data_IF_412805998179
#
_entry.id   IF_412805998179
#
_cell.length_a   1.000
_cell.length_b   1.000
_cell.length_c   1.000
_cell.angle_alpha   90.00
_cell.angle_beta   90.00
_cell.angle_gamma   90.00
#
_symmetry.space_group_name_H-M   'P 1'
#
loop_
_entity.id
_entity.type
_entity.pdbx_description
1 polymer ?
#
# COMPACT_ATOMS: atom_id res chain seq x y z
N UNK A 1 18.68 25.57 -0.86
CA UNK A 1 19.04 24.96 -2.03
C UNK A 1 17.76 25.83 -3.13
N UNK A 2 17.61 26.40 -3.90
CA UNK A 2 16.24 27.29 -4.10
C UNK A 2 15.01 25.99 -4.53
N UNK A 3 14.28 26.74 -4.56
CA UNK A 3 12.59 25.82 -5.11
C UNK A 3 13.16 25.70 -6.79
N UNK A 4 13.34 26.53 -7.35
CA UNK A 4 14.01 26.10 -8.54
C UNK A 4 14.96 24.97 -9.20
N UNK A 5 16.25 24.87 -8.53
CA UNK A 5 16.80 23.44 -8.40
C UNK A 5 16.80 22.37 -8.45
N UNK A 6 15.55 22.41 -7.62
CA UNK A 6 14.59 21.22 -7.01
C UNK A 6 13.70 20.84 -8.13
N UNK A 7 13.00 21.47 -8.87
CA UNK A 7 12.04 21.45 -9.88
C UNK A 7 12.74 21.30 -11.38
N UNK A 8 14.19 21.69 -11.60
CA UNK A 8 14.73 21.76 -12.66
C UNK A 8 14.75 20.39 -13.62
N UNK A 9 14.66 19.01 -12.75
CA UNK A 9 14.38 17.75 -13.31
C UNK A 9 13.00 17.67 -14.17
N UNK A 10 12.08 18.05 -13.55
CA UNK A 10 11.08 18.07 -13.79
C UNK A 10 10.84 18.88 -15.22
N UNK A 11 11.67 20.01 -15.93
CA UNK A 11 10.68 21.06 -16.20
C UNK A 11 11.89 20.59 -18.03
N UNK A 12 13.14 19.72 -17.50
CA UNK A 12 14.04 18.91 -18.72
C UNK A 12 13.47 17.47 -19.24
N UNK A 13 12.50 17.00 -18.43
CA UNK A 13 11.47 15.66 -19.16
C UNK A 13 10.62 15.71 -19.68
N UNK A 14 11.13 15.18 -21.06
CA UNK A 14 10.27 15.27 -22.19
C UNK A 14 9.30 14.04 -22.55
N UNK A 15 8.93 13.44 -21.18
CA UNK A 15 8.29 12.37 -20.82
C UNK A 15 6.83 13.35 -20.47
N UNK A 16 6.84 14.75 -19.74
CA UNK A 16 6.11 15.13 -19.21
C UNK A 16 5.01 15.96 -20.70
N UNK A 17 3.89 15.29 -20.97
CA UNK A 17 3.53 15.84 -22.09
C UNK A 17 1.88 16.23 -21.49
N UNK A 18 1.20 17.47 -22.26
CA UNK A 18 -0.26 17.49 -21.63
C UNK A 18 -0.77 16.49 -22.45
N UNK A 19 -1.65 16.01 -21.34
CA UNK A 19 -2.80 15.31 -21.78
C UNK A 19 -4.31 15.66 -21.52
N UNK A 20 -4.70 16.47 -22.60
CA UNK A 20 -6.19 17.17 -22.07
C UNK A 20 -7.46 15.63 -21.82
N UNK A 21 -6.94 14.40 -22.72
CA UNK A 21 -8.10 13.36 -22.09
C UNK A 21 -7.83 12.76 -20.76
N UNK A 22 -6.56 13.23 -20.13
CA UNK A 22 -6.63 12.67 -18.58
C UNK A 22 -7.68 12.89 -17.66
N UNK A 23 -8.55 11.76 -17.51
CA UNK A 23 -9.92 11.79 -16.22
C UNK A 23 -9.68 10.81 -15.16
N UNK A 24 -9.76 11.15 -14.16
CA UNK A 24 -10.10 10.13 -13.25
C UNK A 24 -10.64 9.46 -13.36
N UNK A 25 -11.79 9.56 -13.42
CA UNK A 25 -13.40 9.22 -13.57
C UNK A 25 -13.30 8.18 -14.35
N UNK A 26 -12.63 8.19 -15.48
CA UNK A 26 -12.43 6.70 -16.32
C UNK A 26 -11.59 5.87 -15.93
N UNK A 27 -10.39 6.11 -15.19
CA UNK A 27 -9.09 5.33 -14.39
C UNK A 27 -9.91 4.39 -13.26
N UNK A 28 -10.41 5.53 -12.37
CA UNK A 28 -11.19 4.74 -11.09
C UNK A 28 -12.52 4.47 -11.30
N UNK A 29 -13.05 4.84 -12.48
CA UNK A 29 -14.75 4.11 -12.21
C UNK A 29 -15.19 3.83 -13.15
N UNK A 30 -14.07 3.30 -14.46
CA UNK A 30 -14.83 2.39 -16.00
C UNK A 30 -15.34 1.52 -15.58
N UNK A 31 -16.86 1.30 -16.38
CA UNK A 31 -17.77 0.12 -16.58
C UNK A 31 -17.10 -1.12 -16.83
N UNK A 32 -16.04 -1.28 -17.49
CA UNK A 32 -15.10 -2.63 -17.63
C UNK A 32 -13.91 -2.63 -16.40
N UNK A 33 -13.67 -3.92 -16.19
CA UNK A 33 -12.62 -3.94 -14.71
C UNK A 33 -11.60 -3.64 -15.41
N UNK A 34 -10.19 -2.72 -15.53
CA UNK A 34 -9.47 -2.24 -16.16
C UNK A 34 -8.31 -1.88 -15.15
N UNK A 35 -6.94 -2.33 -15.70
CA UNK A 35 -5.85 -2.56 -14.94
C UNK A 35 -4.85 -1.44 -15.14
N UNK A 36 -4.76 0.24 -14.52
CA UNK A 36 -3.84 0.78 -15.17
C UNK A 36 -2.78 0.91 -14.66
N UNK A 37 -1.68 0.48 -15.33
CA UNK A 37 -0.07 0.76 -14.68
C UNK A 37 0.68 1.81 -15.13
N UNK A 38 1.35 2.62 -13.92
CA UNK A 38 1.91 3.65 -13.93
C UNK A 38 3.54 2.80 -13.65
N UNK A 39 4.05 3.33 -15.10
CA UNK A 39 5.55 2.61 -15.04
C UNK A 39 6.55 3.80 -14.74
N UNK A 40 7.04 3.94 -13.49
CA UNK A 40 7.83 4.95 -13.39
C UNK A 40 9.44 4.71 -13.27
N UNK A 41 9.79 4.04 -13.84
CA UNK A 41 11.14 3.41 -13.94
C UNK A 41 12.26 4.03 -14.45
N UNK A 42 11.58 4.60 -15.72
CA UNK A 42 12.96 6.05 -16.46
C UNK A 42 13.06 7.25 -15.75
N UNK A 43 12.42 7.30 -14.43
CA UNK A 43 12.73 8.64 -13.92
C UNK A 43 13.80 8.60 -12.47
N UNK A 44 14.13 9.08 -11.92
CA UNK A 44 15.26 9.34 -11.02
C UNK A 44 14.16 8.54 -9.70
N UNK A 45 14.56 8.48 -8.41
CA UNK A 45 13.98 7.93 -7.34
C UNK A 45 13.61 8.88 -6.46
N UNK A 46 13.50 9.92 -6.90
CA UNK A 46 13.24 11.82 -6.18
C UNK A 46 12.31 12.16 -7.12
N UNK A 47 12.03 11.44 -8.70
CA UNK A 47 11.21 11.91 -9.41
C UNK A 47 10.14 10.81 -9.07
N UNK A 48 10.43 9.89 -9.37
CA UNK A 48 9.63 8.74 -8.78
C UNK A 48 8.46 9.12 -7.51
N UNK A 49 9.19 9.47 -6.56
CA UNK A 49 8.32 9.62 -5.35
C UNK A 49 7.52 10.89 -5.45
N UNK A 50 8.26 11.81 -5.86
CA UNK A 50 7.50 13.03 -6.64
C UNK A 50 6.00 13.00 -6.56
N UNK A 51 6.69 12.29 -8.02
CA UNK A 51 4.96 11.99 -9.30
C UNK A 51 4.10 10.74 -8.30
N UNK A 52 4.30 10.12 -7.61
CA UNK A 52 3.30 9.44 -7.27
C UNK A 52 2.62 10.10 -6.06
N UNK A 53 3.49 11.11 -5.21
CA UNK A 53 2.83 11.75 -4.21
C UNK A 53 1.43 12.46 -4.79
N UNK A 54 1.86 13.15 -5.64
CA UNK A 54 1.47 14.49 -6.76
C UNK A 54 0.28 13.44 -7.22
N UNK A 55 0.74 12.51 -7.81
CA UNK A 55 -0.50 11.74 -7.99
C UNK A 55 -2.02 11.33 -7.51
N UNK A 56 -0.97 10.68 -6.06
CA UNK A 56 -1.99 10.39 -5.27
C UNK A 56 -2.72 11.51 -4.32
N UNK A 57 -2.39 12.52 -4.41
CA UNK A 57 -2.97 14.17 -4.05
C UNK A 57 -3.92 14.32 -5.31
N UNK A 58 -3.72 14.38 -6.43
CA UNK A 58 -5.03 14.59 -7.40
C UNK A 58 -6.22 13.70 -7.41
N UNK A 59 -5.66 12.15 -7.77
CA UNK A 59 -6.69 11.37 -6.98
C UNK A 59 -7.35 11.46 -5.79
N UNK A 60 -6.68 11.91 -4.93
CA UNK A 60 -7.44 11.94 -3.49
C UNK A 60 -8.36 13.06 -3.11
N UNK A 61 -8.35 14.45 -4.04
CA UNK A 61 -8.58 15.35 -4.16
C UNK A 61 -10.09 14.94 -4.76
N UNK A 62 -9.78 14.64 -6.01
CA UNK A 62 -10.70 14.34 -6.80
C UNK A 62 -12.04 12.94 -6.68
N UNK A 63 -11.64 12.00 -5.40
CA UNK A 63 -12.25 11.41 -5.22
C UNK A 63 -12.51 11.21 -3.60
N UNK A 64 -12.66 12.87 -3.44
CA UNK A 64 -13.12 13.48 -2.22
C UNK A 64 -14.17 14.07 -2.47
N UNK A 65 -14.38 14.30 -3.92
CA UNK A 65 -15.37 14.89 -4.44
C UNK A 65 -16.51 14.36 -4.98
N UNK A 66 -15.63 13.15 -5.71
CA UNK A 66 -16.71 12.21 -6.68
C UNK A 66 -16.98 11.07 -6.22
N UNK A 67 -15.86 10.69 -4.94
CA UNK A 67 -15.88 9.23 -4.61
C UNK A 67 -16.75 8.44 -3.63
N UNK A 68 -17.68 7.40 -3.33
CA UNK A 68 -18.11 7.02 -2.15
C UNK A 68 -17.82 5.84 -1.79
N UNK A 69 -17.85 5.12 -0.60
CA UNK A 69 -17.76 3.88 -0.45
C UNK A 69 -18.52 2.58 -1.28
N UNK A 70 -19.81 3.10 -2.21
CA UNK A 70 -20.04 2.19 -2.50
C UNK A 70 -19.89 2.08 -4.37
N UNK A 71 -18.58 2.77 -4.90
CA UNK A 71 -17.93 2.89 -6.09
C UNK A 71 -16.49 2.36 -5.23
N UNK A 72 -16.08 1.15 -5.05
CA UNK A 72 -14.69 0.29 -4.59
C UNK A 72 -13.59 0.66 -5.73
N UNK A 73 -12.45 1.25 -5.50
CA UNK A 73 -11.49 0.92 -6.49
C UNK A 73 -10.14 0.65 -5.80
N UNK A 74 -9.04 -0.26 -6.57
CA UNK A 74 -7.99 -0.38 -5.53
C UNK A 74 -7.15 0.61 -6.18
N UNK A 75 -6.24 0.59 -4.94
CA UNK A 75 -4.57 1.31 -5.47
C UNK A 75 -3.66 0.13 -5.12
N UNK A 76 -2.74 -0.12 -5.59
CA UNK A 76 -1.67 -0.55 -5.43
C UNK A 76 -0.10 0.16 -5.33
N UNK A 77 0.51 0.21 -4.30
CA UNK A 77 1.53 1.18 -3.94
C UNK A 77 2.77 0.15 -3.23
N UNK A 78 3.77 -0.21 -4.63
CA UNK A 78 4.97 -1.19 -4.42
C UNK A 78 5.77 -0.14 -4.03
N UNK A 79 6.81 -1.04 -3.19
CA UNK A 79 7.78 -0.79 -2.43
C UNK A 79 7.44 1.06 -1.50
N UNK A 80 6.49 0.52 -1.02
CA UNK A 80 5.74 2.06 -0.45
C UNK A 80 6.81 2.94 0.60
N UNK A 81 7.56 1.81 1.43
CA UNK A 81 8.62 2.26 1.94
C UNK A 81 9.75 3.46 1.77
N UNK A 82 9.20 3.73 0.76
CA UNK A 82 9.96 5.10 -0.46
C UNK A 82 9.17 6.48 -0.39
N UNK A 83 8.25 6.40 -0.28
CA UNK A 83 6.69 7.04 0.35
C UNK A 83 7.08 7.68 1.54
N UNK A 84 6.91 8.98 1.68
CA UNK A 84 5.98 9.86 2.94
C UNK A 84 4.93 9.34 3.48
N UNK A 85 4.88 9.03 4.72
CA UNK A 85 3.98 8.12 5.62
C UNK A 85 3.76 9.45 7.22
N UNK A 86 3.95 10.66 6.62
CA UNK A 86 3.71 11.73 7.79
C UNK A 86 2.36 11.99 7.75
N UNK A 87 2.30 12.95 9.19
CA UNK A 87 0.28 13.06 8.84
C UNK A 87 0.20 14.18 7.39
N UNK A 88 0.61 14.53 6.92
CA UNK A 88 0.70 15.39 6.14
C UNK A 88 0.94 14.79 4.70
N UNK A 89 1.78 13.68 4.29
CA UNK A 89 1.14 12.60 3.55
C UNK A 89 -0.36 12.40 2.62
N UNK A 90 -0.07 12.38 1.28
CA UNK A 90 -0.93 11.34 0.89
C UNK A 90 -1.83 10.20 1.46
N UNK A 91 -0.42 9.17 1.91
CA UNK A 91 -0.89 7.95 2.49
C UNK A 91 -1.32 7.87 3.40
N UNK A 92 -0.75 9.11 4.51
CA UNK A 92 -1.51 9.47 5.86
C UNK A 92 -3.32 9.22 5.28
N UNK A 93 -3.67 10.21 4.73
CA UNK A 93 -5.11 10.81 4.43
C UNK A 93 -5.70 9.72 3.59
N UNK A 94 -5.20 8.80 2.87
CA UNK A 94 -5.58 7.72 2.54
C UNK A 94 -6.28 6.42 3.57
N UNK A 95 -5.13 6.44 4.48
CA UNK A 95 -5.03 5.53 5.15
C UNK A 95 -6.00 5.90 6.42
N UNK A 96 -6.32 6.74 6.85
CA UNK A 96 -7.06 7.44 7.84
C UNK A 96 -8.99 7.72 7.07
N UNK A 97 -8.80 8.14 5.77
CA UNK A 97 -10.12 8.72 5.35
C UNK A 97 -10.87 8.09 4.09
N UNK A 98 -9.39 7.25 3.57
CA UNK A 98 -10.22 6.76 2.26
C UNK A 98 -10.86 5.72 1.73
N UNK A 99 -11.72 5.29 2.94
CA UNK A 99 -12.44 4.23 3.21
C UNK A 99 -13.84 4.84 2.78
N UNK A 100 -14.02 6.07 2.83
CA UNK A 100 -15.25 6.68 2.83
C UNK A 100 -15.38 7.28 1.35
N UNK A 101 -14.59 7.42 0.86
CA UNK A 101 -13.83 7.51 -0.72
C UNK A 101 -14.22 6.69 -1.31
N UNK A 102 -14.08 5.23 -1.25
CA UNK A 102 -13.72 3.90 -1.96
C UNK A 102 -12.65 3.45 -1.87
N UNK A 103 -11.55 3.98 -1.27
CA UNK A 103 -10.26 3.95 -1.49
C UNK A 103 -9.99 1.89 -0.63
N UNK A 104 -9.60 1.20 -1.53
CA UNK A 104 -8.75 0.15 -1.39
C UNK A 104 -7.32 0.04 -1.46
N UNK A 105 -6.84 0.76 -0.75
CA UNK A 105 -5.41 1.27 -0.91
C UNK A 105 -4.38 -0.01 -0.23
N UNK A 106 -3.28 -1.30 -1.13
CA UNK A 106 -2.55 -2.18 -0.91
C UNK A 106 -1.19 -1.20 -0.91
N UNK A 107 -0.36 -1.24 0.30
CA UNK A 107 0.88 -0.77 0.70
C UNK A 107 1.91 -2.41 0.36
N UNK A 108 2.50 -2.44 -0.46
CA UNK A 108 3.80 -3.49 -0.09
C UNK A 108 5.08 -2.76 0.01
N UNK A 109 5.45 -3.03 0.54
CA UNK A 109 6.77 -2.83 1.17
C UNK A 109 7.67 -4.18 1.83
N UNK A 110 9.46 -4.05 1.12
CA UNK A 110 10.11 -5.27 1.77
C UNK A 110 10.67 -4.73 3.11
N UNK A 111 10.94 -3.45 3.91
CA UNK A 111 11.39 -2.91 4.91
C UNK A 111 10.66 -1.90 5.58
N UNK A 112 10.46 -2.21 6.66
CA UNK A 112 9.47 -1.00 7.53
C UNK A 112 10.86 -0.21 8.41
N UNK A 113 12.65 -0.39 8.26
CA UNK A 113 13.31 -0.20 9.19
C UNK A 113 13.51 0.87 8.49
N UNK A 114 13.34 1.71 7.01
CA UNK A 114 13.84 2.80 6.72
C UNK A 114 13.11 4.19 7.06
N UNK A 115 11.31 3.96 7.29
CA UNK A 115 10.57 4.84 8.09
C UNK A 115 11.06 4.90 9.49
N UNK A 116 10.38 6.28 10.19
CA UNK A 116 10.49 6.38 10.95
C UNK A 116 9.36 6.00 12.13
N UNK A 117 9.28 5.35 13.45
CA UNK A 117 8.25 4.81 14.10
C UNK A 117 6.87 5.31 13.91
N UNK A 118 6.64 6.59 13.80
CA UNK A 118 5.74 7.17 13.69
C UNK A 118 4.93 6.57 12.32
N UNK A 119 5.55 6.59 11.67
CA UNK A 119 5.24 6.41 9.74
C UNK A 119 4.60 5.21 9.89
N UNK A 120 5.53 4.09 10.93
CA UNK A 120 5.32 2.72 10.67
C UNK A 120 4.11 2.35 11.33
N UNK A 121 3.65 3.27 12.64
CA UNK A 121 2.51 2.94 13.50
C UNK A 121 1.52 3.05 12.45
N UNK A 122 1.34 4.30 11.74
CA UNK A 122 0.49 4.83 10.63
C UNK A 122 0.25 3.61 9.49
N UNK A 123 1.25 3.17 9.08
CA UNK A 123 1.08 1.88 8.04
C UNK A 123 0.25 0.44 8.57
N UNK A 124 0.98 0.18 10.11
CA UNK A 124 0.30 -0.65 10.65
C UNK A 124 -1.19 -0.69 11.37
N UNK A 125 -2.12 0.17 11.12
CA UNK A 125 -3.40 0.72 11.13
C UNK A 125 -4.09 0.30 10.35
N UNK A 126 -3.63 0.02 9.25
CA UNK A 126 -4.21 -1.51 7.83
C UNK A 126 -5.10 -2.63 8.82
N UNK A 127 -6.16 -2.69 7.99
CA UNK A 127 -7.11 -3.48 8.37
C UNK A 127 -6.92 -4.93 7.73
N UNK A 128 -6.05 -5.47 7.26
CA UNK A 128 -5.41 -6.66 6.88
C UNK A 128 -4.03 -6.16 6.37
N UNK A 129 -3.41 -7.43 7.37
CA UNK A 129 -2.11 -7.21 6.48
C UNK A 129 -1.35 -8.65 6.68
N UNK A 130 -0.76 -8.83 5.51
CA UNK A 130 0.36 -9.94 4.88
C UNK A 130 1.57 -9.94 5.49
N UNK A 131 2.22 -10.92 6.70
CA UNK A 131 3.50 -10.60 6.84
C UNK A 131 4.06 -12.32 6.01
N UNK A 132 4.76 -11.95 4.91
CA UNK A 132 5.90 -13.02 4.17
C UNK A 132 7.59 -13.20 5.04
N UNK A 133 7.70 -13.81 5.05
CA UNK A 133 9.47 -14.03 5.55
C UNK A 133 9.99 -12.53 5.61
N UNK A 134 10.11 -11.86 6.98
CA UNK A 134 10.70 -11.02 7.03
C UNK A 134 12.68 -10.87 7.73
N UNK A 135 13.36 -10.24 7.32
CA UNK A 135 14.93 -10.13 7.47
C UNK A 135 14.75 -10.62 9.12
N UNK A 136 16.01 -11.30 9.10
CA UNK A 136 16.33 -11.93 10.12
C UNK A 136 15.88 -10.66 11.88
N UNK A 137 16.32 -9.38 11.44
CA UNK A 137 16.15 -7.98 12.17
C UNK A 137 14.79 -7.74 12.73
N UNK A 138 14.20 -8.02 11.70
CA UNK A 138 13.04 -7.17 11.81
C UNK A 138 11.91 -8.75 12.29
N UNK A 139 12.32 -9.65 13.14
CA UNK A 139 11.64 -11.05 12.89
C UNK A 139 10.60 -11.08 14.47
N UNK A 140 12.20 -9.92 15.04
CA UNK A 140 11.54 -10.45 16.71
C UNK A 140 10.47 -9.06 16.72
N UNK A 141 10.53 -7.88 16.29
CA UNK A 141 9.52 -6.61 16.31
C UNK A 141 8.23 -7.24 15.49
N UNK A 142 7.75 -7.87 14.52
CA UNK A 142 6.75 -8.82 14.02
C UNK A 142 6.53 -9.70 14.92
N UNK A 143 6.95 -10.36 15.44
CA UNK A 143 6.62 -11.60 16.09
C UNK A 143 6.02 -10.85 17.35
N UNK A 144 6.19 -9.69 17.92
CA UNK A 144 5.85 -8.91 19.14
C UNK A 144 4.03 -8.24 18.48
N UNK A 145 4.26 -7.69 17.43
CA UNK A 145 3.16 -7.12 16.52
C UNK A 145 2.12 -8.06 16.66
N UNK A 146 2.58 -9.71 16.05
CA UNK A 146 1.23 -10.47 15.75
C UNK A 146 0.92 -11.34 17.13
N UNK A 147 1.75 -10.92 18.47
CA UNK A 147 1.72 -11.46 19.50
C UNK A 147 0.53 -10.59 20.87
N UNK A 148 -0.57 -10.16 20.26
CA UNK A 148 -1.31 -9.12 20.79
C UNK A 148 -1.71 -9.31 22.20
N UNK A 149 -1.93 -10.93 22.87
CA UNK A 149 -2.24 -11.70 24.05
C UNK A 149 -1.05 -11.67 25.43
N UNK A 150 0.07 -11.94 24.39
CA UNK A 150 1.59 -12.64 25.50
C UNK A 150 1.49 -14.06 25.52
N UNK A 151 0.52 -14.44 24.86
CA UNK A 151 0.06 -16.24 24.59
C UNK A 151 1.10 -16.76 23.81
N UNK A 152 1.49 -16.03 23.02
CA UNK A 152 1.81 -16.89 21.51
C UNK A 152 2.99 -16.30 21.17
N UNK A 153 4.42 -17.08 21.19
CA UNK A 153 5.34 -16.87 20.70
C UNK A 153 5.51 -16.95 19.27
N UNK A 154 5.03 -16.38 18.08
CA UNK A 154 5.24 -16.30 17.31
C UNK A 154 6.50 -16.22 16.36
N UNK A 155 7.81 -16.38 17.19
CA UNK A 155 8.67 -16.08 16.31
C UNK A 155 9.46 -17.26 15.56
N UNK A 156 9.18 -18.51 16.24
CA UNK A 156 9.24 -19.70 15.53
C UNK A 156 8.95 -19.90 14.27
N UNK A 157 7.34 -19.67 14.58
CA UNK A 157 6.67 -19.68 12.80
C UNK A 157 7.16 -18.94 12.06
N UNK A 158 7.45 -17.54 11.92
CA UNK A 158 8.22 -16.36 11.61
C UNK A 158 9.32 -17.07 10.64
N UNK A 159 10.33 -17.80 11.67
CA UNK A 159 11.60 -18.07 10.92
C UNK A 159 11.16 -19.52 9.94
N UNK A 160 10.46 -20.42 10.37
CA UNK A 160 9.48 -21.55 9.34
C UNK A 160 9.24 -21.40 8.08
N UNK A 161 8.76 -20.17 8.19
CA UNK A 161 8.04 -20.03 6.79
C UNK A 161 8.89 -20.03 5.50
N UNK A 162 7.93 -20.40 4.67
CA UNK A 162 8.74 -20.96 3.60
C UNK A 162 8.35 -20.05 2.49
N UNK A 163 9.10 -19.41 1.24
CA UNK A 163 8.55 -19.04 -0.07
C UNK A 163 7.15 -19.41 -0.55
N UNK A 164 6.49 -18.39 -0.86
CA UNK A 164 5.07 -18.50 -1.17
C UNK A 164 4.49 -18.29 0.33
N UNK A 165 4.95 -18.41 1.38
CA UNK A 165 4.18 -18.72 2.88
C UNK A 165 3.34 -17.00 2.98
N UNK A 166 2.76 -16.91 4.03
CA UNK A 166 2.90 -15.51 4.49
C UNK A 166 1.72 -15.63 6.10
N UNK A 167 2.01 -15.03 6.91
CA UNK A 167 0.89 -15.07 8.23
C UNK A 167 0.05 -13.95 7.75
N UNK A 168 -1.35 -14.28 7.99
CA UNK A 168 -2.62 -12.93 7.43
C UNK A 168 -2.56 -12.47 8.50
N UNK A 169 -3.41 -11.56 8.86
CA UNK A 169 -3.74 -10.78 10.35
C UNK A 169 -4.94 -9.73 9.55
N UNK A 170 -5.78 -9.74 10.40
CA UNK A 170 -6.77 -8.67 9.95
C UNK A 170 -8.44 -9.63 10.03
N UNK A 171 -9.47 -8.83 9.64
CA UNK A 171 -10.93 -9.55 9.47
C UNK A 171 -10.83 -10.57 7.98
N UNK A 172 -11.03 -11.82 8.36
CA UNK A 172 -11.02 -12.62 7.51
C UNK A 172 -12.70 -13.18 6.81
N UNK A 173 -13.08 -13.82 5.54
CA UNK A 173 -14.26 -14.67 5.85
C UNK A 173 -14.32 -15.77 6.52
N UNK A 174 -15.09 -15.61 7.21
CA UNK A 174 -16.01 -17.02 8.12
C UNK A 174 -15.89 -18.14 6.94
N UNK A 175 -16.33 -19.53 8.03
CA UNK A 175 -16.84 -20.82 7.01
C UNK A 175 -18.73 -20.39 6.93
N UNK A 176 -18.63 -19.89 7.68
CA UNK A 176 -20.24 -19.45 7.92
C UNK A 176 -20.71 -17.52 6.91
N UNK A 177 -19.56 -17.77 5.86
CA UNK A 177 -19.60 -16.72 5.39
C UNK A 177 -19.69 -14.96 6.28
N UNK A 178 -19.73 -14.82 7.58
CA UNK A 178 -19.31 -13.62 8.78
C UNK A 178 -17.61 -13.28 7.89
N UNK A 179 -17.97 -12.15 7.94
CA UNK A 179 -16.23 -11.43 7.83
C UNK A 179 -16.16 -10.95 9.25
N UNK A 180 -15.24 -11.22 10.03
CA UNK A 180 -14.43 -10.12 11.08
C UNK A 180 -12.94 -11.02 11.35
N UNK A 181 -12.68 -10.27 13.00
CA UNK A 181 -11.47 -10.69 13.44
C UNK A 181 -11.56 -12.05 13.77
N UNK A 182 -10.13 -12.67 13.08
CA UNK A 182 -9.46 -13.80 13.64
C UNK A 182 -7.89 -13.50 13.97
N UNK A 183 -7.69 -15.20 15.04
CA UNK A 183 -6.25 -14.98 14.84
C UNK A 183 -5.33 -14.96 13.83
N UNK A 184 -4.21 -14.61 13.86
CA UNK A 184 -2.94 -14.78 13.09
C UNK A 184 -3.28 -16.06 12.40
N UNK A 185 -3.31 -16.27 10.74
CA UNK A 185 -2.76 -17.51 10.49
C UNK A 185 -1.82 -17.75 8.99
N UNK A 186 -1.73 -19.08 9.21
CA UNK A 186 -0.21 -18.92 7.90
C UNK A 186 -0.99 -19.48 6.63
N UNK A 187 -0.63 -18.67 5.94
CA UNK A 187 -1.18 -18.92 4.42
C UNK A 187 -0.45 -19.05 3.90
N UNK A 188 -0.73 -20.49 2.41
CA UNK A 188 0.06 -20.37 1.49
C UNK A 188 -0.23 -19.31 0.18
N UNK A 189 0.13 -18.72 -0.75
CA UNK A 189 0.52 -18.07 -1.64
C UNK A 189 0.17 -18.83 -2.73
N UNK A 190 -0.50 -19.20 -3.48
CA UNK A 190 -0.21 -20.25 -4.84
C UNK A 190 0.28 -19.40 -6.17
N UNK A 191 1.65 -19.59 -6.92
CA UNK A 191 1.24 -18.80 -7.88
C UNK A 191 0.46 -18.93 -8.76
N UNK A 192 0.74 -17.67 -9.63
CA UNK A 192 -0.79 -17.41 -10.71
C UNK A 192 -0.72 -18.26 -11.82
N UNK A 193 0.46 -18.88 -12.12
CA UNK A 193 0.41 -20.32 -12.80
C UNK A 193 0.13 -21.56 -12.50
N UNK A 194 -0.48 -21.77 -11.36
CA UNK A 194 -0.71 -23.31 -10.64
C UNK A 194 -2.66 -22.96 -10.09
N UNK A 195 -2.57 -21.95 -10.53
CA UNK A 195 -4.18 -21.56 -10.02
C UNK A 195 -5.44 -21.86 -11.26
N UNK A 196 -5.21 -23.66 -12.02
CA UNK A 196 -6.19 -24.01 -12.52
C UNK A 196 -7.18 -24.57 -11.59
#
# INVERSE_FOLDING_TARGET
>A
KSVISKMSPFFHTVEFVDNPDFDWGNILYADEAKVNIMQLTIFTREMQVAITELMLWDAWYYTKKYGSKDKPFVVVLDEAQNLSHTMKSPSAAILTEGRKFGWSAWFATQSLKVLKDDEVVRLLQSAFKLYFKPTEDEMVKISKQLDTTGETNWLPVIQRLKKGQCIAVGDKMKPNGLVGPTAPVVVNVSAFDKRN
#
